data_IF_976590066790
#
_entry.id   IF_976590066790
#
_cell.length_a   1.000
_cell.length_b   1.000
_cell.length_c   1.000
_cell.angle_alpha   90.00
_cell.angle_beta   90.00
_cell.angle_gamma   90.00
#
_symmetry.space_group_name_H-M   'P 1'
#
loop_
_entity.id
_entity.type
_entity.pdbx_description
1 polymer ?
#
# COMPACT_ATOMS: atom_id res chain seq x y z
N UNK A 1 28.03 -2.31 13.25
CA UNK A 1 27.47 -2.51 11.88
C UNK A 1 26.27 -1.83 11.62
N UNK A 2 26.83 -0.16 11.26
CA UNK A 2 25.31 -0.06 10.92
C UNK A 2 24.39 -0.21 10.08
N UNK A 3 23.28 -0.78 9.68
CA UNK A 3 22.41 -0.89 8.39
C UNK A 3 22.02 0.40 8.30
N UNK A 4 22.56 0.73 7.10
CA UNK A 4 22.49 2.24 6.99
C UNK A 4 20.86 2.30 6.00
N UNK A 5 19.74 2.70 7.09
CA UNK A 5 18.49 3.66 6.60
C UNK A 5 19.30 3.95 5.28
N UNK A 6 18.77 3.10 4.09
CA UNK A 6 18.20 3.33 2.66
C UNK A 6 17.06 4.88 2.87
N UNK A 7 16.87 5.93 2.32
CA UNK A 7 15.13 6.14 2.32
C UNK A 7 14.64 5.20 1.28
N UNK A 8 13.43 4.59 1.73
CA UNK A 8 12.43 3.52 0.94
C UNK A 8 11.43 4.64 0.02
N UNK A 9 11.69 4.97 -1.05
CA UNK A 9 11.27 5.71 -2.20
C UNK A 9 9.84 4.99 -2.40
N UNK A 10 9.02 5.92 -2.06
CA UNK A 10 7.68 4.96 -2.37
C UNK A 10 6.78 6.17 -2.93
N UNK A 11 6.48 5.64 -4.14
CA UNK A 11 5.28 6.16 -4.85
C UNK A 11 4.09 6.18 -4.76
N UNK A 12 3.28 7.08 -4.97
CA UNK A 12 1.18 6.82 -4.54
C UNK A 12 0.47 7.15 -5.92
N UNK A 13 0.18 6.52 -6.58
CA UNK A 13 -0.63 6.46 -7.80
C UNK A 13 -2.02 6.53 -7.54
N UNK A 14 -2.73 7.55 -7.72
CA UNK A 14 -4.01 7.22 -7.67
C UNK A 14 -4.63 6.67 -9.49
N UNK A 15 -5.16 5.88 -8.89
CA UNK A 15 -5.69 4.57 -10.15
C UNK A 15 -7.48 4.54 -9.82
N UNK A 16 -7.88 4.37 -10.73
CA UNK A 16 -9.74 3.50 -10.88
C UNK A 16 -9.34 2.10 -10.74
N UNK A 17 -9.98 1.29 -9.80
CA UNK A 17 -9.49 -0.07 -9.60
C UNK A 17 -11.25 -0.31 -10.15
N UNK A 18 -11.69 -1.42 -10.14
CA UNK A 18 -13.28 -1.76 -10.24
C UNK A 18 -14.48 -0.50 -10.33
N UNK A 19 -13.75 0.58 -11.35
CA UNK A 19 -14.56 1.59 -10.97
C UNK A 19 -15.03 2.51 -9.77
N UNK A 20 -13.88 2.14 -8.67
CA UNK A 20 -13.63 2.93 -7.50
C UNK A 20 -12.58 3.70 -7.62
N UNK A 21 -12.34 4.36 -6.98
CA UNK A 21 -10.88 4.99 -6.86
C UNK A 21 -10.34 4.62 -5.83
N UNK A 22 -8.99 4.50 -6.35
CA UNK A 22 -7.99 3.97 -5.08
C UNK A 22 -6.78 4.00 -5.52
N UNK A 23 -5.92 4.01 -4.48
CA UNK A 23 -4.37 4.66 -4.50
C UNK A 23 -3.59 3.13 -4.45
N UNK A 24 -2.71 3.73 -5.62
CA UNK A 24 -1.48 2.02 -5.90
C UNK A 24 -0.29 2.82 -5.52
N UNK A 25 0.12 1.93 -4.41
CA UNK A 25 1.48 2.29 -3.53
C UNK A 25 2.83 1.54 -4.34
N UNK A 26 3.95 1.83 -4.39
CA UNK A 26 4.91 1.34 -5.04
C UNK A 26 6.04 1.81 -4.52
N UNK A 27 7.12 0.80 -4.31
CA UNK A 27 8.15 0.75 -4.13
C UNK A 27 9.16 0.51 -5.57
N UNK A 28 10.52 1.43 -5.55
CA UNK A 28 11.60 1.12 -6.52
C UNK A 28 10.86 0.29 -7.58
N UNK A 29 10.18 0.62 -8.34
CA UNK A 29 8.94 0.09 -9.33
C UNK A 29 8.42 -1.17 -9.34
N UNK A 30 7.95 -1.96 -7.73
CA UNK A 30 6.88 -2.95 -7.68
C UNK A 30 6.46 -2.25 -7.08
N UNK A 31 5.24 -2.75 -7.69
CA UNK A 31 3.73 -2.78 -6.57
C UNK A 31 3.64 -3.21 -5.42
N UNK A 32 3.60 -2.99 -4.23
CA UNK A 32 3.41 -3.33 -3.16
C UNK A 32 2.01 -4.04 -2.83
N UNK A 33 0.97 -3.00 -3.49
CA UNK A 33 -0.53 -3.03 -2.98
C UNK A 33 -1.26 -2.13 -3.53
N UNK A 34 -2.33 -2.03 -3.39
CA UNK A 34 -3.70 -1.06 -3.47
C UNK A 34 -4.51 -0.79 -2.09
N UNK A 35 -4.70 0.85 -2.36
CA UNK A 35 -5.68 1.09 -1.27
C UNK A 35 -7.20 1.40 -1.61
N UNK A 36 -8.08 0.93 -1.14
CA UNK A 36 -9.51 0.96 -2.15
C UNK A 36 -10.35 2.05 -1.02
N UNK A 37 -10.48 3.15 -1.47
CA UNK A 37 -12.60 3.62 -0.96
C UNK A 37 -13.03 3.21 -0.88
N UNK A 38 -13.67 2.63 -0.07
CA UNK A 38 -15.05 2.28 0.17
C UNK A 38 -16.32 3.00 0.96
N UNK A 39 -17.42 2.57 0.77
CA UNK A 39 -18.53 3.57 1.90
C UNK A 39 -18.06 3.04 2.86
N UNK A 40 -17.23 2.56 3.43
CA UNK A 40 -17.26 1.68 4.83
C UNK A 40 -15.88 2.26 5.67
N UNK A 41 -14.75 3.06 4.68
CA UNK A 41 -13.87 3.46 4.83
C UNK A 41 -13.14 2.62 4.27
N UNK A 42 -11.51 2.37 4.36
CA UNK A 42 -10.24 1.99 3.21
C UNK A 42 -9.86 0.62 3.69
N UNK A 43 -9.90 -0.05 2.23
CA UNK A 43 -9.24 -1.72 2.23
C UNK A 43 -7.78 -1.47 1.68
N UNK A 44 -6.96 -2.05 2.23
CA UNK A 44 -5.92 -2.22 1.63
C UNK A 44 -5.83 -3.80 1.35
N UNK A 45 -4.72 -3.58 0.25
CA UNK A 45 -4.89 -5.26 -0.41
C UNK A 45 -3.20 -4.80 -0.91
N UNK A 46 -2.39 -6.61 -0.53
CA UNK A 46 -1.37 -6.13 -0.99
C UNK A 46 -1.68 -7.73 -2.20
N UNK A 47 -0.76 -7.53 -2.83
CA UNK A 47 -1.34 -8.37 -4.38
C UNK A 47 -2.64 -8.62 -4.90
N UNK A 48 -2.57 -10.54 -4.35
CA UNK A 48 -3.62 -11.17 -4.37
C UNK A 48 -4.09 -10.96 -2.75
N UNK A 49 -3.54 -11.13 -1.87
CA UNK A 49 -4.31 -11.38 -0.38
C UNK A 49 -5.30 -10.62 -0.38
N UNK A 50 -6.29 -11.01 0.75
CA UNK A 50 -7.01 -10.55 0.91
C UNK A 50 -7.29 -9.14 1.75
N UNK A 51 -8.08 -8.26 1.42
CA UNK A 51 -7.96 -6.67 1.05
C UNK A 51 -8.44 -6.54 2.96
N UNK A 52 -7.76 -5.68 3.69
CA UNK A 52 -7.88 -5.74 5.52
C UNK A 52 -8.29 -4.27 5.53
N UNK A 53 -8.96 -3.93 6.37
CA UNK A 53 -9.72 -2.69 6.69
C UNK A 53 -8.52 -1.74 7.36
N UNK A 54 -8.30 -0.50 6.93
CA UNK A 54 -7.21 0.69 7.60
C UNK A 54 -8.61 1.44 7.78
N UNK A 55 -7.98 2.49 8.80
CA UNK A 55 -8.94 3.42 8.95
C UNK A 55 -8.69 4.92 8.85
N UNK A 56 -6.97 4.62 8.10
CA UNK A 56 -6.79 5.84 7.21
C UNK A 56 -6.36 5.27 5.29
N UNK A 57 -5.80 6.18 4.89
CA UNK A 57 -4.83 6.09 3.31
C UNK A 57 -3.73 5.96 4.28
N UNK A 58 -3.14 6.55 5.41
CA UNK A 58 -1.70 6.52 5.90
C UNK A 58 -1.55 5.16 6.38
N UNK A 59 -2.62 5.15 7.55
CA UNK A 59 -2.96 3.73 7.88
C UNK A 59 -2.67 2.41 6.75
N UNK A 60 -3.49 2.70 5.65
CA UNK A 60 -3.06 1.58 4.31
C UNK A 60 -1.58 1.55 4.27
N UNK A 61 -1.47 2.48 4.00
CA UNK A 61 0.94 2.89 3.19
C UNK A 61 1.26 2.02 4.27
N UNK A 62 1.37 2.57 5.22
CA UNK A 62 2.03 1.95 6.42
C UNK A 62 1.58 0.51 6.57
N UNK A 63 0.89 0.23 6.44
CA UNK A 63 0.48 -1.76 6.52
C UNK A 63 1.10 -1.94 5.24
N UNK A 64 1.18 -1.03 3.76
CA UNK A 64 1.24 -2.13 2.78
C UNK A 64 3.33 -1.84 2.59
N UNK A 65 3.77 -0.81 3.65
CA UNK A 65 5.12 -1.01 3.34
C UNK A 65 5.46 -1.98 4.54
N UNK A 66 5.21 -1.88 5.35
CA UNK A 66 5.54 -3.11 6.58
C UNK A 66 4.95 -4.59 5.80
N UNK A 67 4.04 -5.08 4.97
CA UNK A 67 4.03 -5.91 4.33
C UNK A 67 5.15 -6.08 3.63
N UNK A 68 5.55 -5.27 2.71
CA UNK A 68 6.71 -5.22 1.72
C UNK A 68 8.40 -6.11 2.81
N UNK A 69 8.25 -5.23 3.89
CA UNK A 69 9.27 -5.68 4.50
C UNK A 69 9.54 -6.93 5.06
N UNK A 70 8.18 -7.71 5.24
CA UNK A 70 8.05 -8.91 5.80
C UNK A 70 8.36 -10.20 4.95
N UNK A 71 7.97 -9.38 3.58
CA UNK A 71 8.16 -10.40 2.69
C UNK A 71 9.74 -10.35 2.17
N UNK A 72 10.47 -10.05 2.24
CA UNK A 72 11.34 -9.23 1.37
C UNK A 72 13.56 -9.31 2.28
#
# INVERSE_FOLDING_TARGET
MSKKKQPVEVAIDEITLNGADALQVSIKDQVVGTIQTTEKGFEAQVGDDRPVKVKSQDEGVEYLIQAYNLHH
#
